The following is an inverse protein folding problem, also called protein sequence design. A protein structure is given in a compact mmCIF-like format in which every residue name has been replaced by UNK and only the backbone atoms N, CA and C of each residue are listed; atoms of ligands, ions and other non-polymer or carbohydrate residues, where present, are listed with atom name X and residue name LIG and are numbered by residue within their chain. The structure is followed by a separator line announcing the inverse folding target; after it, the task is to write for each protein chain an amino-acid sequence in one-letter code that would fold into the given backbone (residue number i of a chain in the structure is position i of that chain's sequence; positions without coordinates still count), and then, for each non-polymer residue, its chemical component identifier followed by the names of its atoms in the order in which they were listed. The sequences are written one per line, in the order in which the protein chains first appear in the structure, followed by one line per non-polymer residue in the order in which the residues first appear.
data_IF_857724726080
#
_entry.id   IF_857724726080
#
_cell.length_a   1.000
_cell.length_b   1.000
_cell.length_c   1.000
_cell.angle_alpha   90.00
_cell.angle_beta   90.00
_cell.angle_gamma   90.00
#
_symmetry.space_group_name_H-M   'P 1'
#
loop_
_entity.id
_entity.type
_entity.pdbx_description
1 polymer ?
#
# COMPACT_ATOMS: atom_id res chain seq x y z
N UNK A 1 -11.90 -16.48 -7.32
CA UNK A 1 -11.42 -15.75 -6.05
C UNK A 1 -12.17 -14.15 -6.33
N UNK A 2 -13.28 -14.21 -6.34
CA UNK A 2 -14.73 -12.86 -6.21
C UNK A 2 -13.95 -11.96 -5.11
N UNK A 3 -12.92 -11.35 -4.75
CA UNK A 3 -12.61 -10.06 -4.05
C UNK A 3 -12.71 -8.89 -5.19
N UNK A 4 -13.79 -7.82 -4.19
CA UNK A 4 -13.84 -6.44 -4.88
C UNK A 4 -11.97 -6.01 -5.03
N UNK A 5 -11.65 -5.22 -5.85
CA UNK A 5 -10.95 -4.41 -6.64
C UNK A 5 -10.26 -3.92 -5.10
N UNK A 6 -8.91 -3.62 -4.73
CA UNK A 6 -8.10 -3.27 -3.85
C UNK A 6 -7.62 -1.94 -4.43
N UNK A 7 -8.24 -0.72 -3.32
CA UNK A 7 -6.89 0.26 -4.39
C UNK A 7 -5.25 0.56 -3.90
N UNK A 8 -4.76 0.63 -4.93
CA UNK A 8 -3.26 1.03 -5.08
C UNK A 8 -2.59 1.92 -3.89
N UNK A 9 -1.60 1.34 -3.54
CA UNK A 9 -1.06 2.16 -2.52
C UNK A 9 0.00 3.10 -3.24
N UNK A 10 0.24 4.42 -3.04
CA UNK A 10 1.13 5.03 -3.91
C UNK A 10 1.66 6.45 -2.93
N UNK A 11 3.38 6.27 -2.75
CA UNK A 11 3.93 6.93 -1.77
C UNK A 11 4.52 7.87 -2.44
N UNK A 12 3.90 9.25 -2.87
CA UNK A 12 4.65 10.69 -3.46
C UNK A 12 5.75 11.38 -3.21
N UNK A 13 7.06 10.99 -4.03
CA UNK A 13 8.11 11.50 -3.23
C UNK A 13 9.09 10.68 -2.32
N UNK A 14 8.74 9.20 -2.73
CA UNK A 14 9.79 8.01 -1.64
C UNK A 14 10.57 8.04 -2.44
N UNK A 15 11.37 9.05 -3.48
CA UNK A 15 12.88 9.66 -3.93
C UNK A 15 13.81 9.53 -2.76
N UNK A 16 15.06 9.93 -3.25
CA UNK A 16 15.99 9.62 -2.17
C UNK A 16 16.38 11.00 -1.70
N UNK A 17 15.95 11.91 -1.92
CA UNK A 17 16.17 13.12 -1.66
C UNK A 17 15.90 13.33 -0.48
N UNK A 18 17.20 13.18 1.00
CA UNK A 18 17.55 13.68 2.08
C UNK A 18 16.75 12.14 2.81
N UNK A 19 18.05 11.16 3.04
CA UNK A 19 18.16 10.10 3.83
C UNK A 19 19.15 10.33 4.24
N UNK A 20 19.05 11.33 5.50
CA UNK A 20 20.58 11.68 6.19
C UNK A 20 21.34 10.12 6.38
N UNK A 21 22.75 10.12 6.43
CA UNK A 21 23.40 9.14 6.91
C UNK A 21 23.67 9.39 9.01
N UNK A 22 23.49 8.17 9.87
CA UNK A 22 23.53 8.79 10.82
C UNK A 22 24.90 9.28 11.04
N UNK A 23 25.00 10.23 12.32
CA UNK A 23 26.67 10.51 12.68
C UNK A 23 27.98 9.66 12.54
N UNK A 24 28.80 9.76 12.08
CA UNK A 24 29.71 8.64 12.00
C UNK A 24 29.58 7.43 11.45
N UNK A 25 28.65 6.94 10.47
CA UNK A 25 27.74 6.21 9.77
C UNK A 25 27.77 6.50 8.38
N UNK A 26 28.46 5.70 7.16
CA UNK A 26 28.66 5.65 6.16
C UNK A 26 28.07 4.69 5.09
N UNK A 27 26.46 4.51 5.81
CA UNK A 27 25.65 4.06 5.07
C UNK A 27 24.44 3.91 6.06
N UNK A 28 23.36 3.60 5.02
CA UNK A 28 22.24 3.55 5.48
C UNK A 28 21.19 3.05 5.13
N UNK A 29 20.52 2.64 5.62
CA UNK A 29 18.54 1.65 5.09
C UNK A 29 17.48 2.90 5.44
N UNK A 30 16.23 2.67 4.61
CA UNK A 30 15.37 3.32 4.41
C UNK A 30 13.85 2.66 4.42
N UNK A 31 13.49 1.81 4.96
CA UNK A 31 12.07 1.44 4.76
C UNK A 31 10.83 2.15 4.42
N UNK A 32 10.29 2.03 3.13
CA UNK A 32 9.18 2.91 3.17
C UNK A 32 8.14 2.66 2.99
N UNK A 33 8.02 1.32 2.44
CA UNK A 33 6.78 0.81 2.39
C UNK A 33 6.68 -0.85 2.77
N UNK A 34 5.63 -2.05 3.75
CA UNK A 34 5.70 -2.54 3.73
C UNK A 34 4.49 -3.43 4.10
N UNK A 35 4.18 -4.46 3.37
CA UNK A 35 3.15 -5.77 3.62
C UNK A 35 3.02 -6.57 4.05
N UNK A 36 2.50 -7.10 4.79
CA UNK A 36 2.56 -8.41 5.10
C UNK A 36 1.61 -9.77 3.79
N UNK A 37 1.85 -10.28 3.22
CA UNK A 37 1.30 -10.91 1.74
C UNK A 37 -0.35 -11.66 2.54
N UNK A 38 -1.02 -11.60 2.00
CA UNK A 38 -2.11 -12.52 1.95
C UNK A 38 -2.49 -13.52 0.63
N UNK A 39 -1.56 -14.62 1.55
CA UNK A 39 -0.64 -15.95 0.81
C UNK A 39 -1.25 -16.96 1.77
N UNK A 40 -1.62 -18.04 1.51
CA UNK A 40 -1.83 -18.95 2.57
C UNK A 40 -0.16 -19.52 3.41
N UNK A 41 0.79 -19.00 2.89
CA UNK A 41 2.11 -19.00 4.11
C UNK A 41 2.58 -17.20 3.72
N UNK A 42 2.18 -16.65 4.43
CA UNK A 42 2.21 -15.02 4.67
C UNK A 42 3.81 -14.61 4.65
N UNK A 43 4.22 -14.10 3.86
CA UNK A 43 5.49 -13.38 4.30
C UNK A 43 5.57 -11.94 4.04
N UNK A 44 6.91 -10.97 4.68
CA UNK A 44 6.68 -9.83 4.42
C UNK A 44 7.24 -9.55 3.21
N UNK A 45 6.65 -8.05 2.67
CA UNK A 45 7.32 -7.19 1.57
C UNK A 45 7.62 -5.95 2.02
N UNK A 46 8.77 -6.05 2.13
CA UNK A 46 9.53 -4.10 2.67
C UNK A 46 10.13 -3.97 1.53
N UNK A 47 10.10 -2.73 1.44
CA UNK A 47 11.05 -1.96 0.27
C UNK A 47 11.32 -0.74 0.87
N UNK A 48 12.69 -0.10 0.15
CA UNK A 48 13.75 0.72 0.95
C UNK A 48 14.38 0.80 0.31
N UNK A 49 15.43 1.51 0.37
CA UNK A 49 16.77 2.52 0.16
C UNK A 49 17.66 2.27 0.79
N UNK A 50 18.63 1.61 0.13
CA UNK A 50 20.61 1.54 0.78
C UNK A 50 20.86 3.04 0.20
N UNK A 51 21.73 3.50 0.98
CA UNK A 51 22.47 4.72 0.48
C UNK A 51 23.94 4.52 1.40
N UNK A 52 25.27 4.19 0.10
CA UNK A 52 26.33 4.37 1.66
C UNK A 52 27.45 5.23 1.05
N UNK A 53 28.38 5.73 1.59
CA UNK A 53 29.61 6.54 1.57
C UNK A 53 30.72 5.67 1.18
N UNK A 54 31.84 6.45 0.89
CA UNK A 54 33.47 6.24 1.31
C UNK A 54 33.21 6.25 2.91
N UNK A 55 34.26 4.91 3.06
CA UNK A 55 34.42 4.98 4.41
C UNK A 55 34.97 3.32 5.03
N UNK A 56 34.45 2.92 6.27
CA UNK A 56 34.55 1.46 6.20
C UNK A 56 33.57 -0.03 5.57
N UNK A 57 34.04 -0.44 5.43
CA UNK A 57 32.76 -1.64 5.14
C UNK A 57 32.19 -1.94 6.23
N UNK A 58 30.87 -2.51 5.36
CA UNK A 58 29.53 -2.61 6.15
C UNK A 58 29.10 -4.16 6.03
N UNK A 59 29.57 -5.32 7.16
CA UNK A 59 29.23 -6.32 7.03
C UNK A 59 27.67 -6.47 7.39
N UNK A 60 27.17 -7.89 6.55
CA UNK A 60 25.61 -8.18 6.84
C UNK A 60 25.59 -9.64 6.95
N UNK A 61 24.43 -10.10 7.74
CA UNK A 61 24.51 -11.43 7.61
C UNK A 61 22.90 -11.19 7.35
N UNK A 62 22.20 -12.00 5.97
CA UNK A 62 20.87 -12.35 5.83
C UNK A 62 19.96 -13.07 6.67
N UNK A 63 19.25 -12.92 7.44
CA UNK A 63 18.36 -14.15 8.09
C UNK A 63 17.44 -13.98 7.50
N UNK A 64 16.63 -13.30 6.32
CA UNK A 64 15.79 -12.71 4.95
C UNK A 64 16.27 -12.86 3.86
N UNK A 65 15.73 -13.12 2.87
CA UNK A 65 15.91 -12.42 1.45
C UNK A 65 16.08 -11.09 1.36
N UNK A 66 16.87 -10.71 0.63
CA UNK A 66 16.69 -9.61 0.15
C UNK A 66 17.14 -9.20 -2.08
N UNK A 67 16.71 -8.11 -2.40
CA UNK A 67 16.52 -7.51 -3.80
C UNK A 67 17.10 -6.32 -3.51
N UNK A 68 18.58 -6.59 -4.61
CA UNK A 68 18.92 -4.79 -4.66
C UNK A 68 19.21 -4.38 -5.97
N UNK A 69 18.76 -3.54 -6.48
CA UNK A 69 18.79 -2.79 -7.45
C UNK A 69 19.98 -1.37 -7.76
N UNK A 70 20.97 -1.26 -8.06
CA UNK A 70 21.76 -0.09 -8.25
C UNK A 70 21.02 1.25 -8.75
N UNK A 71 20.95 2.35 -8.38
CA UNK A 71 20.31 3.21 -9.28
C UNK A 71 20.97 4.32 -9.55
N UNK A 72 21.85 4.58 -8.54
CA UNK A 72 23.01 5.57 -9.02
C UNK A 72 24.40 4.95 -8.42
N UNK A 73 25.48 6.17 -8.64
CA UNK A 73 26.96 5.68 -7.77
C UNK A 73 27.30 3.92 -8.61
N UNK A 74 28.16 3.66 -7.28
CA UNK A 74 28.60 2.15 -7.48
C UNK A 74 28.91 1.80 -5.82
N UNK A 75 28.70 0.29 -5.49
CA UNK A 75 28.17 -0.43 -4.17
C UNK A 75 29.44 -1.79 -4.59
N UNK A 76 29.75 -1.44 -3.60
CA UNK A 76 31.18 -2.72 -4.26
C UNK A 76 30.48 -3.64 -3.03
N UNK A 77 30.36 -5.36 -3.33
CA UNK A 77 29.50 -6.34 -2.53
C UNK A 77 30.80 -7.52 -2.52
N UNK A 78 31.75 -7.20 -1.44
CA UNK A 78 32.31 -8.67 -0.83
C UNK A 78 31.51 -9.90 -0.83
N UNK A 79 31.02 -11.02 -1.58
CA UNK A 79 30.34 -12.24 -1.44
C UNK A 79 31.75 -13.06 -0.36
N UNK A 80 31.43 -13.14 0.80
CA UNK A 80 32.53 -13.65 1.69
C UNK A 80 32.52 -15.57 1.13
N UNK A 81 31.37 -16.28 0.77
CA UNK A 81 31.26 -17.62 0.67
C UNK A 81 32.21 -17.70 -0.84
N UNK A 82 32.50 -16.50 -1.61
CA UNK A 82 33.20 -17.04 -2.96
C UNK A 82 34.58 -16.31 -3.10
N UNK A 83 34.53 -15.06 -1.77
CA UNK A 83 35.82 -14.74 -1.63
C UNK A 83 35.45 -12.94 -2.92
N UNK A 84 35.00 -13.10 -3.53
CA UNK A 84 34.63 -12.60 -4.68
C UNK A 84 34.24 -11.29 -4.26
N UNK A 85 34.87 -9.33 -4.61
CA UNK A 85 34.21 -8.48 -4.56
C UNK A 85 33.48 -8.34 -6.28
N UNK A 86 32.05 -8.05 -6.27
CA UNK A 86 31.50 -7.94 -7.58
C UNK A 86 31.58 -6.41 -7.36
N UNK A 87 31.67 -5.79 -8.31
CA UNK A 87 31.87 -4.23 -8.50
C UNK A 87 30.25 -4.17 -9.02
N UNK A 88 29.18 -3.42 -8.18
CA UNK A 88 27.53 -2.94 -9.00
C UNK A 88 27.92 -1.96 -9.25
N UNK A 89 27.01 -1.68 -10.16
CA UNK A 89 26.91 -0.05 -10.97
C UNK A 89 25.35 0.29 -11.13
N UNK A 90 24.76 1.57 -11.83
CA UNK A 90 23.97 2.07 -11.76
C UNK A 90 22.92 1.21 -13.24
N UNK A 91 21.96 0.28 -12.99
CA UNK A 91 21.41 -0.72 -13.81
C UNK A 91 21.53 -2.42 -13.08
N UNK A 92 22.26 -2.55 -12.43
CA UNK A 92 23.07 -3.75 -11.80
C UNK A 92 21.73 -4.61 -10.50
N UNK A 93 21.78 -5.45 -10.60
CA UNK A 93 21.02 -6.27 -9.70
C UNK A 93 21.69 -7.23 -8.91
N UNK A 94 21.24 -7.31 -7.47
CA UNK A 94 21.79 -8.57 -6.73
C UNK A 94 20.92 -9.08 -6.19
N UNK A 95 20.87 -10.61 -6.06
CA UNK A 95 19.85 -10.95 -4.70
C UNK A 95 21.03 -11.71 -3.56
N UNK A 96 20.51 -11.62 -2.48
CA UNK A 96 21.17 -12.30 -1.23
C UNK A 96 20.13 -13.22 -0.98
N UNK A 97 20.66 -14.24 -0.39
CA UNK A 97 19.88 -15.51 -0.13
C UNK A 97 20.03 -15.37 1.09
N UNK A 98 18.53 -16.05 2.18
CA UNK A 98 18.74 -16.57 3.87
C UNK A 98 20.33 -17.73 3.70
N UNK A 99 21.32 -16.82 4.67
CA UNK A 99 22.34 -17.46 4.87
C UNK A 99 23.38 -17.10 4.14
N UNK A 100 23.44 -16.11 3.24
CA UNK A 100 24.32 -15.35 2.23
C UNK A 100 25.09 -14.00 3.81
N UNK A 101 26.51 -13.73 3.07
CA UNK A 101 27.75 -12.94 4.47
C UNK A 101 28.00 -11.99 3.21
N UNK A 102 28.21 -10.93 3.33
CA UNK A 102 28.53 -9.76 2.46
C UNK A 102 28.72 -8.65 3.68
N UNK A 103 29.76 -8.40 2.52
CA UNK A 103 30.32 -7.14 2.92
C UNK A 103 30.15 -5.58 1.83
N UNK A 104 29.54 -5.06 2.27
CA UNK A 104 29.18 -3.24 1.60
C UNK A 104 30.45 -2.65 1.88
N UNK A 105 30.92 -2.05 0.51
CA UNK A 105 31.53 -0.81 0.95
C UNK A 105 31.60 -0.09 -0.94
N UNK A 106 32.54 1.35 -0.93
CA UNK A 106 32.19 2.21 -2.14
C UNK A 106 33.28 2.79 -2.00
N UNK A 107 33.95 3.67 -2.94
CA UNK A 107 35.09 4.40 -3.25
C UNK A 107 34.40 5.85 -2.91
N UNK A 108 33.62 6.19 -3.45
CA UNK A 108 32.42 7.50 -3.64
C UNK A 108 31.46 7.04 -2.58
N UNK A 109 30.28 6.98 -3.92
CA UNK A 109 28.54 6.60 -2.80
C UNK A 109 28.45 5.97 -3.76
N UNK A 110 27.23 4.96 -3.45
CA UNK A 110 26.61 4.23 -3.97
C UNK A 110 24.65 4.75 -3.47
N UNK A 111 23.73 4.46 -4.16
CA UNK A 111 22.52 4.49 -4.02
C UNK A 111 21.71 3.14 -4.39
N UNK A 112 20.96 2.78 -3.83
CA UNK A 112 20.25 1.52 -4.52
C UNK A 112 19.15 1.39 -3.72
N UNK A 113 17.87 0.66 -4.61
CA UNK A 113 16.25 0.16 -4.04
C UNK A 113 16.55 -1.26 -3.72
N UNK A 114 15.75 -1.36 -2.71
CA UNK A 114 15.85 -2.89 -2.01
C UNK A 114 14.53 -3.21 -1.78
N UNK A 115 14.19 -4.46 -2.06
CA UNK A 115 13.23 -5.23 -1.18
C UNK A 115 13.45 -6.75 -0.59
N UNK A 116 13.07 -6.88 0.74
CA UNK A 116 13.45 -7.66 1.62
C UNK A 116 12.16 -8.45 2.58
N UNK A 117 12.36 -9.17 2.65
CA UNK A 117 11.42 -10.25 3.26
C UNK A 117 11.03 -10.38 4.75
N UNK A 118 11.58 -9.41 5.25
CA UNK A 118 11.41 -9.21 6.56
C UNK A 118 10.81 -7.78 7.18
N UNK A 119 9.42 -7.31 8.29
CA UNK A 119 9.37 -6.23 8.95
C UNK A 119 9.53 -5.25 8.63
N UNK A 120 9.49 -3.86 8.41
CA UNK A 120 10.13 -2.68 8.89
C UNK A 120 11.10 -2.84 9.80
N UNK A 121 12.50 -2.21 9.75
CA UNK A 121 13.59 -2.21 10.67
C UNK A 121 13.71 -0.86 10.81
N UNK A 122 13.98 -0.12 9.75
CA UNK A 122 14.66 1.20 9.59
C UNK A 122 13.72 2.21 8.48
N UNK A 123 12.76 3.11 9.51
CA UNK A 123 11.80 3.42 8.56
C UNK A 123 12.74 4.66 8.15
N UNK A 124 12.09 5.23 6.82
CA UNK A 124 12.24 6.08 6.20
C UNK A 124 11.92 7.53 7.13
N UNK A 125 13.11 8.29 7.33
CA UNK A 125 12.19 9.55 8.46
C UNK A 125 11.50 10.51 8.12
N UNK A 126 11.62 11.38 6.46
CA UNK A 126 11.04 11.92 5.96
C UNK A 126 9.59 11.77 5.11
N UNK A 127 9.29 10.32 5.11
CA UNK A 127 7.63 9.50 4.47
C UNK A 127 6.74 9.88 5.15
N UNK A 128 6.51 10.38 6.02
CA UNK A 128 5.67 10.50 7.51
C UNK A 128 4.37 11.71 6.17
N UNK A 129 3.16 11.00 6.23
CA UNK A 129 1.90 12.02 5.84
C UNK A 129 2.21 12.02 3.84
N UNK A 130 3.01 11.35 3.06
CA UNK A 130 3.38 11.28 1.37
C UNK A 130 2.96 10.20 1.06
N UNK A 131 2.27 9.45 1.93
CA UNK A 131 0.76 8.12 1.30
C UNK A 131 -0.18 9.38 1.22
N UNK A 132 -0.38 8.85 -0.64
CA UNK A 132 -1.80 9.07 -1.32
C UNK A 132 -2.40 9.39 -0.61
N UNK A 133 -3.43 10.08 0.12
CA UNK A 133 -4.43 9.58 0.83
C UNK A 133 -5.52 9.43 -0.19
N UNK A 134 -5.83 8.20 -0.66
CA UNK A 134 -6.96 7.74 -1.56
C UNK A 134 -8.13 8.63 -0.82
N UNK A 135 -8.56 9.05 -1.53
CA UNK A 135 -9.95 10.11 -1.86
C UNK A 135 -10.86 8.61 -2.23
N UNK A 136 -10.64 8.02 -1.09
CA UNK A 136 -12.07 7.17 -1.35
C UNK A 136 -13.59 8.20 -1.94
N UNK A 137 -13.68 8.00 -3.36
CA UNK A 137 -14.80 8.76 -3.64
C UNK A 137 -16.19 8.25 -3.32
N UNK A 138 -16.21 7.00 -2.71
CA UNK A 138 -17.10 6.63 -1.61
C UNK A 138 -17.43 7.90 -0.52
N UNK A 139 -17.98 8.72 -1.35
CA UNK A 139 -19.32 9.43 -0.41
C UNK A 139 -19.86 8.99 0.92
N UNK A 140 -19.08 8.66 1.93
CA UNK A 140 -20.06 8.21 2.95
C UNK A 140 -21.88 8.84 2.66
N UNK A 141 -22.42 7.31 3.05
CA UNK A 141 -23.97 7.83 2.41
C UNK A 141 -23.96 8.70 4.15
N UNK A 142 -24.54 9.98 4.11
CA UNK A 142 -25.08 11.06 5.00
C UNK A 142 -26.36 10.55 5.16
N UNK A 143 -26.95 10.62 6.40
CA UNK A 143 -28.39 10.97 6.49
C UNK A 143 -28.98 8.93 6.60
N UNK A 144 -28.16 7.78 6.73
CA UNK A 144 -28.63 6.53 6.67
C UNK A 144 -29.97 6.57 7.51
N UNK A 145 -29.97 6.94 9.02
CA UNK A 145 -31.15 7.26 9.80
C UNK A 145 -32.09 7.66 9.33
N UNK A 146 -32.24 8.47 7.98
CA UNK A 146 -33.55 9.50 7.29
C UNK A 146 -34.20 8.16 6.00
N UNK A 147 -33.41 6.96 6.30
CA UNK A 147 -33.73 5.73 4.83
C UNK A 147 -35.26 5.20 5.26
N UNK A 148 -35.38 4.64 6.99
CA UNK A 148 -35.98 3.47 6.86
C UNK A 148 -37.46 4.91 6.76
N UNK A 149 -37.96 5.60 7.43
CA UNK A 149 -38.80 7.07 7.64
C UNK A 149 -38.76 7.51 6.22
N UNK A 150 -38.18 7.67 5.67
CA UNK A 150 -38.36 8.30 4.54
C UNK A 150 -39.07 7.25 3.56
N UNK A 151 -38.60 5.60 3.38
CA UNK A 151 -38.68 4.53 2.85
C UNK A 151 -40.31 4.27 3.19
N UNK A 152 -40.65 3.96 4.33
CA UNK A 152 -42.24 3.96 5.10
C UNK A 152 -42.62 4.78 4.48
N UNK A 153 -42.79 5.97 4.61
CA UNK A 153 -43.39 7.15 4.44
C UNK A 153 -43.65 7.34 2.35
N UNK A 154 -43.30 6.93 1.82
CA UNK A 154 -43.08 6.82 0.88
C UNK A 154 -44.03 5.44 0.37
N UNK A 155 -43.56 3.87 0.85
CA UNK A 155 -43.91 2.70 0.08
C UNK A 155 -44.93 2.12 0.82
N UNK A 156 -44.99 2.55 2.19
CA UNK A 156 -45.99 1.80 3.36
C UNK A 156 -44.40 0.90 4.44
N UNK A 157 -45.31 1.14 5.35
CA UNK A 157 -43.90 0.33 6.47
C UNK A 157 -43.78 -1.02 6.50
N UNK A 158 -42.36 -1.76 6.44
CA UNK A 158 -41.73 -2.87 6.10
C UNK A 158 -42.47 -3.03 5.21
N UNK A 159 -42.79 -2.40 3.61
CA UNK A 159 -42.61 -2.94 2.39
C UNK A 159 -41.01 -2.68 1.40
N UNK A 160 -40.55 -1.99 2.18
CA UNK A 160 -38.71 -1.82 1.35
C UNK A 160 -37.66 -1.89 2.68
N UNK A 161 -37.32 -2.78 2.11
CA UNK A 161 -35.57 -3.12 2.85
C UNK A 161 -34.76 -3.18 2.02
N UNK A 162 -33.73 -1.93 2.96
CA UNK A 162 -32.64 -1.66 2.90
C UNK A 162 -31.14 -1.99 3.36
N UNK A 163 -30.00 -1.55 2.81
CA UNK A 163 -28.95 -2.59 3.26
C UNK A 163 -27.02 -1.66 2.42
N UNK A 164 -26.44 -1.45 3.54
CA UNK A 164 -25.29 -0.89 3.18
C UNK A 164 -24.03 -1.81 3.00
N UNK A 165 -23.64 -2.04 1.67
CA UNK A 165 -22.55 -3.16 1.19
C UNK A 165 -21.69 -2.19 0.84
N UNK A 166 -20.29 -2.40 1.92
CA UNK A 166 -19.53 -1.46 1.72
C UNK A 166 -20.06 0.49 1.12
N UNK A 167 -19.54 0.43 -0.47
CA UNK A 167 -20.28 1.98 -0.98
C UNK A 167 -21.35 1.57 -1.55
N UNK A 168 -22.17 1.24 -1.22
CA UNK A 168 -23.52 0.69 -1.84
C UNK A 168 -24.42 0.53 -1.51
N UNK A 169 -25.98 1.34 -1.69
CA UNK A 169 -26.69 1.41 -1.00
C UNK A 169 -27.90 0.44 -2.27
N UNK A 170 -28.21 -1.04 -0.92
CA UNK A 170 -29.04 -2.38 -2.02
C UNK A 170 -30.65 -1.67 -1.30
N UNK A 171 -30.89 -1.17 -2.28
CA UNK A 171 -32.96 -1.48 -2.21
C UNK A 171 -33.32 -2.58 -2.57
N UNK A 172 -34.55 -3.33 -1.96
CA UNK A 172 -35.44 -4.20 -2.11
C UNK A 172 -36.99 -4.03 -1.32
N UNK A 173 -37.72 -4.33 -2.41
CA UNK A 173 -39.15 -3.40 -2.32
C UNK A 173 -40.41 -4.68 -2.97
N UNK A 174 -41.12 -4.82 -2.72
CA UNK A 174 -42.47 -5.78 -2.99
C UNK A 174 -43.10 -4.99 -4.38
N UNK A 175 -42.82 -3.53 -4.54
CA UNK A 175 -43.41 -2.76 -5.63
C UNK A 175 -42.13 -2.73 -6.83
N UNK A 176 -42.94 -2.67 -7.87
CA UNK A 176 -41.89 -2.54 -8.60
C UNK A 176 -41.18 -1.60 -9.29
N UNK A 177 -41.36 -0.23 -8.84
CA UNK A 177 -41.07 1.28 -9.21
C UNK A 177 -40.15 1.77 -8.35
N UNK A 178 -38.81 1.24 -8.26
CA UNK A 178 -37.86 1.71 -7.25
C UNK A 178 -37.40 2.90 -7.89
N UNK A 179 -37.30 3.51 -9.57
CA UNK A 179 -37.29 4.62 -10.15
C UNK A 179 -37.39 5.37 -9.40
N UNK A 180 -39.04 5.77 -9.42
CA UNK A 180 -39.46 6.81 -8.80
C UNK A 180 -38.91 7.33 -7.30
N UNK A 181 -38.08 5.91 -6.49
CA UNK A 181 -37.82 6.25 -4.84
C UNK A 181 -36.96 7.33 -5.35
N UNK A 182 -36.25 7.72 -6.20
CA UNK A 182 -34.77 8.63 -6.41
C UNK A 182 -35.28 9.83 -6.11
N UNK A 183 -36.48 10.57 -6.44
CA UNK A 183 -36.46 11.80 -6.67
C UNK A 183 -37.64 12.43 -5.20
N UNK A 184 -37.87 11.10 -4.81
CA UNK A 184 -38.94 11.30 -3.71
C UNK A 184 -37.67 11.43 -2.09
N UNK A 185 -36.61 10.58 -2.33
CA UNK A 185 -35.82 10.29 -1.29
C UNK A 185 -34.88 11.96 -1.85
N UNK A 186 -34.56 12.26 -2.81
CA UNK A 186 -34.33 13.83 -2.29
C UNK A 186 -35.08 14.79 -1.63
N UNK A 187 -36.14 14.69 -2.63
CA UNK A 187 -37.08 15.75 -1.63
C UNK A 187 -36.78 15.73 0.11
N UNK A 188 -37.07 14.79 0.34
CA UNK A 188 -36.56 14.49 1.59
C UNK A 188 -35.43 14.88 2.76
N UNK A 189 -34.33 15.26 1.92
CA UNK A 189 -33.28 15.92 2.06
C UNK A 189 -32.24 14.63 2.38
N UNK A 190 -32.09 13.22 1.71
CA UNK A 190 -31.99 12.55 1.73
C UNK A 190 -30.73 12.53 0.31
N UNK A 191 -29.26 12.79 0.32
CA UNK A 191 -28.85 12.97 -0.39
C UNK A 191 -28.06 11.71 -0.63
N UNK A 192 -27.99 10.68 -1.89
CA UNK A 192 -27.35 9.26 -2.29
C UNK A 192 -26.50 9.88 -2.87
N UNK A 193 -25.44 8.89 -2.73
CA UNK A 193 -23.97 8.92 -3.77
C UNK A 193 -24.12 7.57 -4.37
N UNK A 194 -24.54 7.31 -5.31
CA UNK A 194 -24.24 5.95 -6.16
C UNK A 194 -24.47 6.14 -7.61
N UNK A 195 -23.66 5.12 -7.76
CA UNK A 195 -23.33 5.10 -9.31
C UNK A 195 -24.11 3.45 -9.88
N UNK A 196 -24.62 2.60 -8.84
CA UNK A 196 -25.46 1.46 -9.26
C UNK A 196 -26.46 0.76 -8.07
N UNK A 197 -27.37 0.83 -8.81
CA UNK A 197 -28.64 0.61 -7.86
C UNK A 197 -28.94 -1.24 -8.21
N UNK A 198 -28.49 -1.86 -7.51
CA UNK A 198 -28.87 -3.41 -7.63
C UNK A 198 -30.71 -3.54 -7.40
N UNK A 199 -31.34 -3.65 -8.35
CA UNK A 199 -33.18 -4.65 -8.02
C UNK A 199 -32.96 -5.71 -8.32
N UNK A 200 -33.63 -5.85 -7.00
CA UNK A 200 -34.33 -7.18 -6.72
C UNK A 200 -35.99 -7.06 -6.12
N UNK A 201 -36.43 -8.43 -6.68
CA UNK A 201 -37.56 -8.37 -6.42
C UNK A 201 -37.44 -9.26 -4.95
N UNK A 202 -38.54 -8.72 -4.50
CA UNK A 202 -38.40 -9.66 -2.76
C UNK A 202 -39.14 -10.95 -3.20
N UNK A 203 -39.31 -12.10 -3.61
CA UNK A 203 -40.27 -13.51 -3.46
C UNK A 203 -40.56 -13.51 -2.37
#
# INVERSE_FOLDING_TARGET
MSGNPVPLTVIKGAGFEHIPLPNGVNATTADFHTIRTKTDSPAHITSGFYKIEAGPARPAQYTFEESKYVLSGQVDVLDEATGITHHLTAGDFAFFHVGSKVQFSTKSQGFAFYVVTRPVRDAHPNLKGREEKTKSHFNKISHYEKLTPALDKTYGEGKVEWDIIGPLLKIASETKDVAESRERLRELGVTPTWEEFCYRELD
#
